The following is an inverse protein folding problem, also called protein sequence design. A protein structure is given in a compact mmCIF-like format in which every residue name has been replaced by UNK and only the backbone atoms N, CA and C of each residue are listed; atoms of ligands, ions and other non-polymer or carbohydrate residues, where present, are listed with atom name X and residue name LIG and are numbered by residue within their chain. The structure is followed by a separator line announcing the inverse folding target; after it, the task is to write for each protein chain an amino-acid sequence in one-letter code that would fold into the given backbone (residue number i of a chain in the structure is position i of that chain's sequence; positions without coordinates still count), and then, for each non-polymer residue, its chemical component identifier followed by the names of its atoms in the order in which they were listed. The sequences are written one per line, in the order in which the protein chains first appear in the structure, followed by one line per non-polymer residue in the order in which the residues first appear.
data_IF_992009560022
#
_entry.id   IF_992009560022
#
_cell.length_a   1.000
_cell.length_b   1.000
_cell.length_c   1.000
_cell.angle_alpha   90.00
_cell.angle_beta   90.00
_cell.angle_gamma   90.00
#
_symmetry.space_group_name_H-M   'P 1'
#
loop_
_entity.id
_entity.type
_entity.pdbx_description
1 polymer ?
#
# COMPACT_ATOMS: atom_id res chain seq x y z
N UNK A 1 -5.82 -11.05 -16.91
CA UNK A 1 -4.85 -10.73 -14.63
C UNK A 1 -5.38 -8.90 -15.16
N UNK A 2 -5.92 -8.93 -14.20
CA UNK A 2 -5.92 -7.69 -13.78
C UNK A 2 -5.16 -6.69 -13.45
N UNK A 3 -5.22 -5.12 -13.93
CA UNK A 3 -4.20 -4.26 -14.01
C UNK A 3 -3.47 -3.75 -12.62
N UNK A 4 -4.08 -3.87 -11.68
CA UNK A 4 -3.66 -3.93 -10.27
C UNK A 4 -2.71 -5.08 -9.67
N UNK A 5 -2.97 -6.59 -10.42
CA UNK A 5 -2.23 -7.38 -10.15
C UNK A 5 -0.84 -7.12 -11.40
N UNK A 6 -0.90 -6.54 -12.21
CA UNK A 6 0.45 -6.67 -12.96
C UNK A 6 1.12 -5.40 -12.41
N UNK A 7 0.70 -4.11 -12.02
CA UNK A 7 1.06 -3.40 -11.38
C UNK A 7 1.90 -3.53 -10.08
N UNK A 8 1.04 -4.15 -8.91
CA UNK A 8 2.05 -4.54 -7.91
C UNK A 8 2.92 -5.97 -8.45
N UNK A 9 2.62 -6.82 -9.21
CA UNK A 9 4.04 -7.69 -9.73
C UNK A 9 5.00 -7.18 -9.85
N UNK A 10 4.46 -5.95 -10.29
CA UNK A 10 6.53 -5.25 -11.31
C UNK A 10 6.42 -4.27 -10.05
N UNK A 11 5.92 -3.76 -9.61
CA UNK A 11 6.21 -2.78 -8.48
C UNK A 11 7.16 -3.89 -7.12
N UNK A 12 6.53 -5.05 -6.98
CA UNK A 12 7.68 -6.13 -6.31
C UNK A 12 8.85 -6.61 -6.77
N UNK A 13 9.07 -6.22 -8.22
CA UNK A 13 9.56 -6.69 -9.08
C UNK A 13 11.16 -5.45 -8.86
N UNK A 14 10.51 -4.02 -9.27
CA UNK A 14 11.63 -2.88 -8.96
C UNK A 14 11.70 -2.69 -7.45
N UNK A 15 11.14 -3.22 -6.06
CA UNK A 15 11.66 -3.26 -5.20
C UNK A 15 12.86 -3.88 -4.98
N UNK A 16 12.56 -5.34 -5.18
CA UNK A 16 13.22 -6.67 -4.91
C UNK A 16 14.65 -6.38 -5.98
N UNK A 17 14.89 -5.57 -7.08
CA UNK A 17 15.83 -5.14 -8.03
C UNK A 17 16.75 -3.83 -7.97
N UNK A 18 16.30 -2.73 -7.21
CA UNK A 18 15.95 -1.31 -7.70
C UNK A 18 16.65 -0.97 -5.82
N UNK A 19 16.47 -1.35 -5.21
CA UNK A 19 16.34 -1.67 -3.61
C UNK A 19 16.83 -2.54 -2.93
N UNK A 20 17.30 -3.53 -4.04
CA UNK A 20 17.88 -5.01 -2.79
C UNK A 20 18.97 -5.07 -2.00
N UNK A 21 19.45 -3.34 -1.82
CA UNK A 21 20.35 -3.05 -0.60
C UNK A 21 19.48 -3.31 1.20
N UNK A 22 18.41 -2.48 0.31
CA UNK A 22 17.25 -2.48 1.91
C UNK A 22 17.31 -4.19 2.62
N UNK A 23 17.14 -4.87 1.57
CA UNK A 23 17.14 -6.18 1.97
C UNK A 23 18.68 -6.70 2.67
N UNK A 24 19.56 -6.53 1.57
CA UNK A 24 20.83 -6.41 2.61
C UNK A 24 21.39 -6.06 3.93
N UNK A 25 20.66 -4.83 4.35
CA UNK A 25 20.97 -4.69 5.53
C UNK A 25 19.82 -4.54 6.35
N UNK A 26 19.09 -5.45 6.18
CA UNK A 26 17.71 -6.03 6.86
C UNK A 26 16.88 -4.91 7.64
N UNK A 27 16.41 -4.52 6.69
CA UNK A 27 15.49 -3.04 6.71
C UNK A 27 14.25 -3.66 7.15
N UNK A 28 13.32 -2.69 7.94
CA UNK A 28 12.49 -3.47 8.35
C UNK A 28 11.06 -3.57 7.33
N UNK A 29 9.81 -4.07 8.09
CA UNK A 29 9.06 -4.37 6.77
C UNK A 29 8.62 -3.00 6.41
N UNK A 30 7.95 -1.98 7.43
CA UNK A 30 7.25 -1.00 7.46
C UNK A 30 8.16 -0.22 6.25
N UNK A 31 9.16 -0.09 6.36
CA UNK A 31 10.51 0.81 5.19
C UNK A 31 10.38 0.17 4.04
N UNK A 32 10.02 -1.23 3.89
CA UNK A 32 9.91 -1.92 2.60
C UNK A 32 8.62 -1.70 2.46
N UNK A 33 7.77 -1.54 2.95
CA UNK A 33 6.23 -1.38 2.39
C UNK A 33 6.13 0.48 2.16
N UNK A 34 6.74 1.37 2.49
CA UNK A 34 7.06 2.90 2.07
C UNK A 34 7.70 2.65 1.28
N UNK A 35 8.76 1.97 0.62
CA UNK A 35 9.55 1.65 -1.24
C UNK A 35 8.47 1.48 -1.92
N UNK A 36 8.30 -0.17 -1.25
CA UNK A 36 6.75 -0.53 -2.58
C UNK A 36 5.92 0.54 -2.70
N UNK A 37 5.33 0.95 -1.70
CA UNK A 37 4.27 2.50 -2.37
C UNK A 37 4.89 3.10 -3.41
N UNK A 38 5.61 3.87 -3.16
CA UNK A 38 6.69 4.50 -4.52
C UNK A 38 6.91 3.65 -5.89
N UNK A 39 7.31 2.52 -5.54
CA UNK A 39 7.16 1.71 -7.22
C UNK A 39 5.82 1.60 -7.67
N UNK A 40 4.81 1.36 -7.00
CA UNK A 40 3.30 1.19 -6.95
C UNK A 40 2.90 2.63 -7.52
N UNK A 41 3.34 3.59 -7.08
CA UNK A 41 2.93 4.92 -7.53
C UNK A 41 3.11 5.74 -8.67
N UNK A 42 4.24 5.30 -9.25
CA UNK A 42 4.87 5.50 -10.41
C UNK A 42 4.39 4.50 -11.35
N UNK A 43 3.84 3.08 -11.03
CA UNK A 43 2.79 2.39 -12.61
C UNK A 43 1.70 2.31 -12.20
N UNK A 44 0.80 2.88 -11.34
CA UNK A 44 -0.56 2.92 -11.34
C UNK A 44 -0.65 4.38 -12.41
N UNK A 45 -2.13 3.87 -13.34
CA UNK A 45 -2.05 4.60 -14.54
C UNK A 45 -3.39 6.00 -14.31
N UNK A 46 -3.79 6.58 -14.96
CA UNK A 46 -4.94 7.44 -14.89
C UNK A 46 -5.63 7.38 -14.12
N UNK A 47 -7.13 7.30 -13.65
CA UNK A 47 -7.32 8.32 -12.26
C UNK A 47 -7.25 7.39 -10.87
N UNK A 48 -6.38 6.85 -10.45
CA UNK A 48 -5.67 6.10 -9.52
C UNK A 48 -4.45 6.19 -9.12
N UNK A 49 -4.58 6.56 -7.89
CA UNK A 49 -3.61 7.29 -6.63
C UNK A 49 -3.86 6.07 -5.64
N UNK A 50 -1.86 5.81 -5.21
CA UNK A 50 -1.70 5.29 -4.49
C UNK A 50 -1.39 5.98 -2.99
N UNK A 51 -2.31 5.62 -2.11
CA UNK A 51 -1.70 6.08 -0.26
C UNK A 51 -1.94 5.62 0.86
N UNK A 52 -1.61 5.82 1.93
CA UNK A 52 -0.55 5.29 3.10
C UNK A 52 -2.03 5.14 3.67
N UNK A 53 -2.87 4.39 4.45
CA UNK A 53 -4.55 4.51 5.23
C UNK A 53 -3.74 3.84 6.44
N UNK A 54 -3.79 4.67 7.37
CA UNK A 54 -3.85 4.90 9.27
C UNK A 54 -5.01 4.75 9.83
N UNK A 55 -6.36 5.40 8.91
CA UNK A 55 -7.08 5.24 10.35
C UNK A 55 -8.44 4.84 9.75
N UNK A 56 -8.12 4.04 8.86
CA UNK A 56 -9.48 3.52 7.91
C UNK A 56 -9.37 2.15 7.73
N UNK A 57 -10.03 1.30 7.58
CA UNK A 57 -10.62 -0.35 7.39
C UNK A 57 -11.61 -0.36 6.40
N UNK A 58 -11.12 -1.67 5.17
CA UNK A 58 -12.60 -1.76 4.42
C UNK A 58 -13.04 -0.55 3.89
N UNK A 59 -13.81 -1.12 3.20
CA UNK A 59 -15.23 -0.32 1.91
C UNK A 59 -15.87 0.49 3.05
N UNK A 60 -16.24 0.22 4.56
CA UNK A 60 -17.25 1.47 4.93
C UNK A 60 -16.61 2.54 5.78
N UNK A 61 -15.44 3.39 5.62
CA UNK A 61 -14.64 4.10 6.58
C UNK A 61 -14.33 4.08 8.12
N UNK A 62 -14.85 2.48 8.19
CA UNK A 62 -14.50 2.16 9.70
C UNK A 62 -13.19 2.25 10.10
N UNK A 63 -12.87 3.45 11.04
CA UNK A 63 -12.07 3.56 12.15
C UNK A 63 -11.53 1.87 12.52
N UNK A 64 -9.95 1.92 12.24
CA UNK A 64 -9.44 0.53 12.55
C UNK A 64 -8.96 1.07 14.18
N UNK A 65 -9.33 0.03 14.96
CA UNK A 65 -9.88 -0.39 16.31
C UNK A 65 -8.88 -0.83 16.76
N UNK A 66 -8.16 -0.14 17.88
CA UNK A 66 -6.96 -1.07 18.23
C UNK A 66 -7.21 -1.67 19.62
N UNK A 67 -6.66 -3.07 19.72
CA UNK A 67 -6.67 -3.30 21.30
C UNK A 67 -5.84 -2.76 22.11
N UNK A 68 -6.32 -2.21 22.65
CA UNK A 68 -5.15 -1.75 23.65
C UNK A 68 -3.86 -2.48 24.14
N UNK A 69 -4.04 -3.68 24.41
CA UNK A 69 -3.62 -4.65 25.12
C UNK A 69 -2.05 -5.31 24.81
N UNK A 70 -2.34 -4.69 22.84
CA UNK A 70 -1.68 -5.41 21.91
C UNK A 70 -0.02 -4.77 21.56
N UNK A 71 0.20 -3.51 22.58
CA UNK A 71 1.22 -2.72 21.91
C UNK A 71 1.66 -2.44 21.00
N UNK A 72 1.63 -3.10 20.00
CA UNK A 72 1.38 -2.31 18.50
C UNK A 72 1.30 -1.21 18.09
N UNK A 73 1.99 -0.33 17.37
CA UNK A 73 2.48 0.79 16.65
C UNK A 73 1.23 0.50 15.61
N UNK A 74 0.47 1.23 15.25
CA UNK A 74 -0.84 1.23 13.93
C UNK A 74 0.76 1.42 12.73
N UNK A 75 0.20 0.37 11.87
CA UNK A 75 0.69 -0.06 10.66
C UNK A 75 -0.70 0.80 9.52
N UNK A 76 0.23 1.72 8.52
CA UNK A 76 -1.04 1.56 7.23
C UNK A 76 -1.31 0.80 6.25
N UNK A 77 -2.36 0.67 5.91
CA UNK A 77 -2.37 -0.51 4.75
C UNK A 77 -1.96 0.82 3.16
N UNK A 78 -1.09 0.26 2.54
CA UNK A 78 -1.25 1.14 1.13
C UNK A 78 -2.41 0.25 0.48
N UNK A 79 -3.16 1.31 -0.39
CA UNK A 79 -4.05 1.39 -0.64
C UNK A 79 -3.98 1.62 -2.17
N UNK A 80 -4.83 1.51 -3.32
CA UNK A 80 -5.25 2.02 -4.03
C UNK A 80 -6.47 2.50 -4.44
N UNK A 81 -6.63 3.63 -4.73
CA UNK A 81 -8.44 4.16 -4.79
C UNK A 81 -8.56 5.57 -5.91
N UNK A 82 -9.44 5.90 -5.90
CA UNK A 82 -10.13 7.56 -6.63
C UNK A 82 -9.88 8.53 -5.55
N UNK A 83 -8.81 9.22 -5.39
CA UNK A 83 -9.33 10.60 -4.31
C UNK A 83 -10.47 11.11 -4.69
N UNK A 84 -11.22 11.38 -3.70
CA UNK A 84 -12.56 12.00 -3.57
C UNK A 84 -14.05 10.99 -4.18
N UNK A 85 -13.10 10.25 -4.28
CA UNK A 85 -14.68 8.77 -4.56
C UNK A 85 -14.50 7.94 -3.83
N UNK A 86 -16.02 7.68 -3.46
CA UNK A 86 -16.17 6.85 -2.30
C UNK A 86 -16.96 4.98 -2.89
N UNK A 87 -16.95 4.07 -2.25
CA UNK A 87 -17.32 2.64 -2.83
C UNK A 87 -17.07 1.52 -3.44
N UNK A 88 -17.03 0.52 -3.75
CA UNK A 88 -16.14 -0.69 -4.14
C UNK A 88 -15.22 -0.23 -5.53
N UNK A 89 -16.01 0.30 -6.47
CA UNK A 89 -15.32 0.19 -7.87
C UNK A 89 -14.48 1.53 -7.39
N UNK A 90 -14.25 2.26 -6.95
CA UNK A 90 -12.64 3.43 -6.63
C UNK A 90 -11.90 2.82 -5.55
N UNK A 91 -12.12 1.77 -5.19
CA UNK A 91 -10.92 0.85 -4.25
C UNK A 91 -10.39 -0.03 -4.98
N UNK A 92 -9.25 -0.32 -5.36
CA UNK A 92 -9.09 -1.87 -6.01
C UNK A 92 -8.48 -2.44 -4.95
N UNK A 93 -7.37 -1.90 -4.01
CA UNK A 93 -6.61 -2.57 -3.15
C UNK A 93 -6.19 -1.82 -2.20
#
# INVERSE_FOLDING_TARGET
MTAALSWLKQALRDLYEQDRQLFDLGVGENSLCFRLGHHLANRVDGPWDVDAEYDREGTAARRKTRNPADGTHMRPDLVIHRRGRGGRTNNLL
#
